data_IF_645084779248
#
_entry.id   IF_645084779248
#
_cell.length_a   1.000
_cell.length_b   1.000
_cell.length_c   1.000
_cell.angle_alpha   90.00
_cell.angle_beta   90.00
_cell.angle_gamma   90.00
#
_symmetry.space_group_name_H-M   'P 1'
#
loop_
_entity.id
_entity.type
_entity.pdbx_description
1 polymer ?
#
# COMPACT_ATOMS: atom_id res chain seq x y z
N UNK A 1 110.03 -95.37 60.64
CA UNK A 1 110.07 -94.36 61.29
C UNK A 1 109.99 -92.92 60.08
N UNK A 2 110.70 -93.57 58.99
CA UNK A 2 110.74 -91.68 58.11
C UNK A 2 109.65 -90.85 57.16
N UNK A 3 109.29 -92.74 56.19
CA UNK A 3 108.48 -92.44 55.58
C UNK A 3 107.44 -91.54 55.58
N UNK A 4 106.31 -91.91 56.48
CA UNK A 4 105.46 -91.14 57.21
C UNK A 4 104.98 -89.43 57.45
N UNK A 5 106.80 -89.07 58.05
CA UNK A 5 107.52 -87.63 58.31
C UNK A 5 107.22 -86.68 57.01
N UNK A 6 107.65 -87.49 55.88
CA UNK A 6 107.77 -86.54 54.60
C UNK A 6 106.54 -86.33 54.25
N UNK A 7 105.60 -87.12 54.11
CA UNK A 7 104.14 -87.13 53.15
C UNK A 7 103.82 -85.80 53.49
N UNK A 8 103.89 -85.73 55.27
CA UNK A 8 102.95 -85.17 56.24
C UNK A 8 103.59 -83.37 55.47
N UNK A 9 105.26 -82.89 55.18
CA UNK A 9 105.80 -81.95 55.22
C UNK A 9 105.54 -81.69 53.75
N UNK A 10 105.72 -82.86 52.63
CA UNK A 10 104.97 -82.51 51.16
C UNK A 10 103.72 -82.11 51.29
N UNK A 11 102.70 -82.20 51.54
CA UNK A 11 101.49 -81.78 51.63
C UNK A 11 101.11 -80.55 52.09
N UNK A 12 102.14 -80.24 53.46
CA UNK A 12 101.83 -78.94 54.23
C UNK A 12 102.86 -78.15 53.30
N UNK A 13 103.35 -78.07 52.52
CA UNK A 13 104.06 -77.07 51.43
C UNK A 13 103.28 -75.89 51.20
N UNK A 14 103.89 -74.60 51.31
CA UNK A 14 103.03 -73.79 51.30
C UNK A 14 102.66 -73.78 49.57
N UNK A 15 103.37 -74.12 48.80
CA UNK A 15 102.90 -74.23 47.08
C UNK A 15 101.99 -74.75 46.79
N UNK A 16 101.00 -75.75 47.49
CA UNK A 16 99.71 -76.22 47.47
C UNK A 16 98.84 -75.50 47.56
N UNK A 17 98.73 -74.57 48.76
CA UNK A 17 97.95 -73.15 48.40
C UNK A 17 98.01 -72.02 47.41
N UNK A 18 99.65 -71.85 47.11
CA UNK A 18 99.23 -70.82 46.18
C UNK A 18 98.85 -71.37 45.09
N UNK A 19 99.23 -72.54 44.77
CA UNK A 19 98.30 -73.37 43.35
C UNK A 19 96.77 -73.12 43.34
N UNK A 20 96.26 -73.36 44.50
CA UNK A 20 94.56 -73.24 44.61
C UNK A 20 94.47 -71.85 44.57
N UNK A 21 94.82 -70.96 45.20
CA UNK A 21 94.91 -69.65 44.90
C UNK A 21 94.56 -69.03 43.43
N UNK A 22 96.01 -69.17 42.95
CA UNK A 22 96.41 -69.24 41.72
C UNK A 22 94.89 -69.27 40.70
N UNK A 23 94.80 -70.85 40.52
CA UNK A 23 93.23 -71.45 40.14
C UNK A 23 92.37 -70.62 40.03
N UNK A 24 92.06 -69.90 41.36
CA UNK A 24 90.64 -69.14 41.78
C UNK A 24 90.86 -67.66 41.43
N UNK A 25 91.95 -67.43 41.26
CA UNK A 25 92.27 -66.05 40.73
C UNK A 25 92.18 -66.07 39.14
N UNK A 26 92.67 -66.90 38.20
CA UNK A 26 92.51 -67.41 36.78
C UNK A 26 90.80 -67.03 36.98
N UNK A 27 89.90 -68.45 37.39
CA UNK A 27 88.82 -68.58 37.06
C UNK A 27 87.38 -67.07 37.82
N UNK A 28 87.99 -66.35 38.33
CA UNK A 28 87.06 -65.33 39.01
C UNK A 28 87.19 -63.97 38.06
N UNK A 29 88.26 -63.98 37.28
CA UNK A 29 88.40 -63.18 36.04
C UNK A 29 88.48 -63.54 34.69
N UNK A 30 87.81 -64.64 34.55
CA UNK A 30 87.34 -65.37 33.32
C UNK A 30 86.85 -64.25 32.16
N UNK A 31 85.62 -63.36 32.67
CA UNK A 31 85.32 -62.16 31.86
C UNK A 31 86.18 -61.28 31.03
N UNK A 32 87.40 -61.26 31.53
CA UNK A 32 88.42 -60.59 31.26
C UNK A 32 89.25 -61.51 29.50
N UNK A 33 89.03 -62.93 29.39
CA UNK A 33 89.68 -63.30 28.32
C UNK A 33 89.12 -63.24 26.86
N UNK A 34 89.77 -62.14 26.17
CA UNK A 34 89.75 -62.05 24.94
C UNK A 34 90.37 -63.02 24.04
N UNK A 35 89.76 -63.03 22.72
CA UNK A 35 90.16 -63.73 21.57
C UNK A 35 91.80 -63.81 21.30
N UNK A 36 92.56 -63.17 21.78
CA UNK A 36 94.35 -62.88 21.69
C UNK A 36 95.04 -63.49 22.89
N UNK A 37 94.29 -63.52 24.00
CA UNK A 37 94.61 -64.14 25.45
C UNK A 37 94.07 -65.58 25.69
N UNK A 38 93.06 -66.36 24.72
CA UNK A 38 92.42 -66.65 25.56
C UNK A 38 93.11 -68.67 25.41
N UNK A 39 94.11 -68.28 24.40
CA UNK A 39 94.83 -69.87 24.44
C UNK A 39 95.79 -69.63 25.88
N UNK A 40 96.40 -68.63 26.04
CA UNK A 40 97.37 -68.57 27.14
C UNK A 40 96.37 -68.69 28.28
N UNK A 41 95.38 -68.14 28.45
CA UNK A 41 94.88 -68.33 29.45
C UNK A 41 94.20 -69.64 29.59
N UNK A 42 93.77 -70.91 28.80
CA UNK A 42 93.64 -71.97 28.77
C UNK A 42 94.65 -72.47 28.96
N UNK A 43 96.26 -72.54 28.51
CA UNK A 43 97.62 -73.17 28.83
C UNK A 43 97.58 -73.13 30.32
N UNK A 44 97.33 -71.78 30.94
CA UNK A 44 97.94 -71.58 32.77
C UNK A 44 96.55 -72.58 33.31
N UNK A 45 95.69 -71.85 32.89
CA UNK A 45 94.95 -73.13 33.88
C UNK A 45 94.91 -74.42 33.99
N UNK A 46 95.21 -75.09 32.89
CA UNK A 46 95.47 -76.42 32.30
C UNK A 46 96.71 -76.85 33.52
N UNK A 47 97.60 -75.82 33.10
CA UNK A 47 99.58 -76.00 33.86
C UNK A 47 99.05 -76.13 34.91
N UNK A 48 98.65 -74.93 35.90
CA UNK A 48 97.95 -75.19 37.08
C UNK A 48 97.18 -75.99 37.55
N UNK A 49 96.29 -76.57 36.79
CA UNK A 49 95.45 -77.86 37.25
C UNK A 49 96.60 -79.29 37.51
N UNK A 50 97.72 -79.15 36.13
CA UNK A 50 98.53 -80.29 36.35
C UNK A 50 99.43 -80.55 37.24
N UNK A 51 99.90 -79.02 37.75
CA UNK A 51 100.45 -79.06 39.00
C UNK A 51 100.07 -78.81 40.40
N UNK A 52 98.89 -78.80 40.24
CA UNK A 52 97.78 -78.84 41.68
C UNK A 52 97.66 -80.71 41.68
N UNK A 53 97.32 -81.22 41.27
CA UNK A 53 97.03 -82.83 41.12
C UNK A 53 99.31 -83.54 41.36
N UNK A 54 99.90 -83.17 41.35
CA UNK A 54 100.95 -83.35 41.76
C UNK A 54 101.44 -82.96 43.22
N UNK A 55 100.73 -81.71 43.79
CA UNK A 55 100.38 -81.95 45.26
C UNK A 55 99.49 -83.26 45.81
N UNK A 56 99.23 -83.65 45.38
CA UNK A 56 97.85 -84.69 45.70
C UNK A 56 98.96 -86.25 46.13
N UNK A 57 100.06 -86.39 45.38
CA UNK A 57 100.99 -87.64 45.14
C UNK A 57 102.14 -86.68 45.69
N UNK A 58 102.66 -87.56 47.25
CA UNK A 58 103.81 -86.82 47.92
C UNK A 58 104.78 -88.36 47.03
N UNK A 59 105.87 -87.49 46.31
CA UNK A 59 107.30 -88.51 45.79
C UNK A 59 108.30 -88.03 46.84
N UNK A 60 108.58 -89.37 47.10
CA UNK A 60 109.84 -89.59 48.18
C UNK A 60 111.43 -89.17 47.72
N UNK A 61 111.22 -88.79 46.43
CA UNK A 61 112.76 -88.55 46.36
C UNK A 61 112.77 -86.58 46.17
N UNK A 62 111.52 -86.36 45.63
CA UNK A 62 111.29 -84.89 46.14
C UNK A 62 111.68 -84.48 47.36
N UNK A 63 112.82 -83.27 47.20
CA UNK A 63 112.95 -82.53 48.75
C UNK A 63 112.57 -81.37 48.81
N UNK A 64 112.56 -80.81 49.51
CA UNK A 64 111.63 -79.66 50.13
C UNK A 64 112.34 -78.14 49.74
N UNK A 65 113.43 -78.60 49.23
CA UNK A 65 114.46 -77.37 48.06
C UNK A 65 114.06 -77.20 46.92
N UNK A 66 113.61 -78.27 46.30
CA UNK A 66 112.50 -78.90 44.81
C UNK A 66 111.14 -77.85 45.25
N UNK A 67 110.52 -78.17 46.46
CA UNK A 67 109.10 -78.10 46.72
C UNK A 67 109.22 -76.15 46.32
N UNK A 68 110.23 -75.11 47.09
CA UNK A 68 110.61 -74.64 47.66
C UNK A 68 110.85 -73.37 46.34
N UNK A 69 111.21 -74.34 45.19
CA UNK A 69 112.51 -74.02 43.41
C UNK A 69 110.71 -73.63 42.60
N UNK A 70 109.95 -74.60 42.87
CA UNK A 70 108.60 -74.88 42.64
C UNK A 70 107.87 -73.43 42.97
N UNK A 71 107.62 -73.55 44.17
CA UNK A 71 106.97 -71.93 44.84
C UNK A 71 107.37 -70.86 44.26
N UNK A 72 108.54 -70.75 44.11
CA UNK A 72 109.70 -69.54 43.86
C UNK A 72 108.50 -69.05 42.28
N UNK A 73 109.09 -70.01 41.01
CA UNK A 73 108.07 -69.78 40.37
C UNK A 73 106.29 -69.63 39.97
N UNK A 74 105.78 -70.22 41.01
CA UNK A 74 104.67 -69.82 40.91
C UNK A 74 104.44 -68.66 41.51
N UNK A 75 105.07 -68.34 42.65
CA UNK A 75 104.70 -66.68 43.39
C UNK A 75 105.07 -65.39 41.85
N UNK A 76 106.06 -65.79 40.92
CA UNK A 76 106.19 -65.00 39.95
C UNK A 76 104.94 -65.17 39.13
N UNK A 77 104.29 -66.43 38.51
CA UNK A 77 102.90 -66.66 38.02
C UNK A 77 102.22 -66.03 38.85
N UNK A 78 101.88 -65.99 40.10
CA UNK A 78 100.89 -64.90 40.86
C UNK A 78 100.96 -63.57 40.35
N UNK A 79 102.37 -63.04 40.56
CA UNK A 79 102.51 -61.58 40.05
C UNK A 79 102.02 -61.10 38.74
N UNK A 80 102.33 -62.12 38.20
CA UNK A 80 102.07 -61.54 36.45
C UNK A 80 100.31 -61.72 36.59
N UNK A 81 99.72 -62.93 37.04
CA UNK A 81 98.08 -62.84 36.99
C UNK A 81 97.54 -62.29 37.30
N UNK A 82 98.16 -61.41 38.34
CA UNK A 82 97.46 -60.62 39.21
C UNK A 82 98.09 -59.16 38.71
N UNK A 83 99.44 -58.98 37.55
CA UNK A 83 98.95 -57.77 36.88
C UNK A 83 97.88 -57.75 35.71
N UNK A 84 97.60 -58.65 35.40
CA UNK A 84 96.57 -58.83 34.52
C UNK A 84 95.32 -58.65 34.85
N UNK A 85 94.80 -59.69 36.27
CA UNK A 85 93.68 -58.97 36.56
C UNK A 85 93.34 -57.70 37.11
N UNK A 86 94.45 -56.89 37.26
CA UNK A 86 94.44 -55.42 37.48
C UNK A 86 94.36 -54.44 36.52
N UNK A 87 94.61 -54.89 35.35
CA UNK A 87 94.48 -54.05 34.08
C UNK A 87 96.03 -53.90 33.00
N UNK A 88 96.52 -54.65 33.41
CA UNK A 88 97.79 -54.29 32.83
C UNK A 88 98.36 -54.94 31.18
N UNK A 89 97.20 -55.58 30.40
CA UNK A 89 97.07 -55.74 29.19
C UNK A 89 97.82 -57.89 29.16
N UNK A 90 97.47 -57.74 27.78
CA UNK A 90 97.26 -59.32 27.79
C UNK A 90 99.04 -59.95 27.99
N UNK A 91 100.10 -58.90 27.37
CA UNK A 91 101.51 -59.71 27.43
C UNK A 91 102.18 -60.25 28.79
N UNK A 92 100.90 -59.94 30.06
CA UNK A 92 101.52 -60.55 31.38
C UNK A 92 100.91 -62.16 31.39
N UNK A 93 100.02 -62.45 30.45
CA UNK A 93 99.59 -63.79 30.48
C UNK A 93 100.69 -64.14 29.33
N UNK A 94 100.80 -64.36 28.25
CA UNK A 94 101.28 -64.34 27.19
C UNK A 94 102.56 -64.86 27.26
N UNK A 95 103.10 -63.83 28.05
CA UNK A 95 105.09 -64.01 28.08
C UNK A 95 105.77 -64.23 29.44
N UNK A 96 105.10 -63.29 30.34
CA UNK A 96 105.63 -63.40 31.54
C UNK A 96 104.73 -64.79 32.74
N UNK A 97 103.55 -64.73 32.77
CA UNK A 97 103.19 -65.82 33.25
C UNK A 97 103.49 -67.22 32.94
N UNK A 98 103.55 -67.61 31.67
CA UNK A 98 103.77 -68.61 30.82
C UNK A 98 105.36 -68.95 30.77
N UNK A 99 106.20 -67.81 30.65
CA UNK A 99 107.26 -68.04 31.20
C UNK A 99 107.77 -68.97 32.75
N UNK A 100 106.86 -68.22 33.76
CA UNK A 100 107.73 -68.97 34.97
C UNK A 100 106.51 -70.12 35.19
N UNK A 101 105.39 -70.57 34.52
CA UNK A 101 104.76 -71.81 34.49
C UNK A 101 105.43 -72.70 33.87
N UNK A 102 106.59 -72.28 32.69
CA UNK A 102 107.58 -73.23 31.77
C UNK A 102 108.28 -73.50 32.63
N UNK A 103 109.10 -72.55 33.25
CA UNK A 103 110.02 -72.87 34.33
C UNK A 103 109.82 -73.87 35.56
N UNK A 104 108.44 -74.05 36.19
CA UNK A 104 107.55 -74.38 37.37
C UNK A 104 107.64 -75.68 36.61
N UNK A 105 106.91 -75.82 35.21
CA UNK A 105 107.23 -77.48 34.57
C UNK A 105 108.69 -78.06 34.53
N UNK A 106 109.49 -77.65 34.37
CA UNK A 106 111.12 -77.14 34.31
C UNK A 106 111.30 -78.22 35.62
N UNK A 107 110.96 -77.74 36.83
CA UNK A 107 111.16 -77.75 38.07
C UNK A 107 110.41 -79.30 38.22
N UNK A 108 109.18 -79.27 37.93
CA UNK A 108 108.31 -80.39 38.07
C UNK A 108 108.84 -81.64 37.25
N UNK A 109 109.60 -81.60 36.50
CA UNK A 109 109.86 -82.49 34.99
C UNK A 109 111.08 -83.17 35.78
N UNK A 110 112.03 -82.46 36.70
CA UNK A 110 112.96 -83.31 37.27
C UNK A 110 112.79 -84.29 38.35
N UNK A 111 111.50 -84.38 38.86
CA UNK A 111 110.83 -85.26 39.31
C UNK A 111 110.33 -86.68 38.98
N UNK A 112 110.67 -87.83 39.70
CA UNK A 112 110.40 -89.26 39.07
C UNK A 112 108.93 -89.49 38.57
N UNK A 113 108.78 -89.55 37.48
CA UNK A 113 107.44 -89.97 36.99
C UNK A 113 106.50 -90.38 37.39
N UNK A 114 105.13 -90.41 38.14
CA UNK A 114 104.26 -90.78 38.33
C UNK A 114 103.05 -91.06 37.02
N UNK A 115 102.87 -92.92 37.25
CA UNK A 115 102.36 -93.10 36.00
C UNK A 115 100.66 -92.36 35.61
N UNK A 116 100.32 -91.50 36.67
CA UNK A 116 98.94 -90.51 35.79
C UNK A 116 98.92 -89.62 35.51
N UNK A 117 100.13 -88.68 35.62
CA UNK A 117 100.43 -87.77 35.00
C UNK A 117 100.02 -87.30 33.98
N UNK A 118 99.56 -87.27 33.00
CA UNK A 118 99.06 -86.64 31.48
C UNK A 118 97.37 -86.90 31.38
N UNK A 119 96.93 -87.64 32.25
CA UNK A 119 95.38 -87.30 31.50
C UNK A 119 94.16 -87.01 32.26
N UNK A 120 94.30 -85.98 33.68
CA UNK A 120 93.15 -85.91 34.40
C UNK A 120 93.27 -84.39 33.76
N UNK A 121 93.67 -83.33 33.87
CA UNK A 121 93.97 -82.14 33.24
C UNK A 121 92.67 -82.05 32.22
N UNK A 122 93.32 -82.75 30.82
CA UNK A 122 92.57 -82.60 30.26
C UNK A 122 90.80 -83.15 29.90
N UNK A 123 90.78 -83.99 31.26
CA UNK A 123 89.41 -84.25 31.81
C UNK A 123 88.01 -82.91 32.01
N UNK A 124 89.35 -82.50 32.96
CA UNK A 124 88.14 -81.20 33.48
C UNK A 124 88.17 -80.10 33.21
N UNK A 125 89.16 -79.83 32.22
CA UNK A 125 88.22 -78.96 30.75
C UNK A 125 87.61 -79.18 29.59
N UNK A 126 87.78 -80.61 29.72
CA UNK A 126 86.89 -81.30 29.05
C UNK A 126 85.04 -81.08 29.45
N UNK A 127 84.97 -81.28 30.91
CA UNK A 127 83.66 -81.33 31.35
C UNK A 127 83.06 -80.06 32.02
N UNK A 128 84.20 -78.66 31.94
CA UNK A 128 83.94 -77.19 32.26
C UNK A 128 83.33 -77.05 30.71
N UNK A 129 83.62 -77.29 29.82
CA UNK A 129 83.15 -77.16 28.02
C UNK A 129 81.79 -77.57 27.80
N UNK A 130 81.55 -78.75 28.13
CA UNK A 130 80.43 -79.69 28.15
C UNK A 130 79.06 -78.77 29.07
N UNK A 131 79.62 -78.24 30.49
CA UNK A 131 78.82 -77.61 31.26
C UNK A 131 78.26 -76.32 30.41
N UNK A 132 79.58 -75.22 30.28
CA UNK A 132 78.91 -74.15 29.02
C UNK A 132 78.49 -74.25 28.43
N UNK A 133 78.80 -75.26 27.50
CA UNK A 133 77.51 -76.09 26.27
C UNK A 133 76.14 -75.58 26.77
N UNK A 134 76.29 -76.67 27.77
CA UNK A 134 74.78 -76.94 28.48
C UNK A 134 74.23 -75.96 28.64
N UNK A 135 74.55 -74.91 29.48
CA UNK A 135 74.17 -73.40 30.15
C UNK A 135 73.94 -72.63 29.00
N UNK A 136 74.63 -72.39 27.84
CA UNK A 136 74.64 -72.00 26.90
C UNK A 136 73.15 -72.40 25.96
N UNK A 137 72.93 -73.61 25.50
CA UNK A 137 71.43 -74.06 24.95
C UNK A 137 70.59 -74.14 25.95
N UNK A 138 70.52 -74.14 27.12
CA UNK A 138 69.28 -73.81 28.17
C UNK A 138 69.41 -72.20 28.12
N UNK A 139 70.12 -71.15 27.85
CA UNK A 139 69.84 -69.87 27.40
C UNK A 139 69.43 -69.66 26.17
N UNK A 140 69.84 -70.09 25.15
CA UNK A 140 69.02 -70.52 24.04
C UNK A 140 67.48 -70.77 23.79
N UNK A 141 67.40 -71.97 24.41
CA UNK A 141 65.95 -72.34 25.28
C UNK A 141 64.82 -71.50 25.54
N UNK A 142 65.79 -71.08 26.79
CA UNK A 142 64.43 -69.61 27.24
C UNK A 142 64.53 -68.53 26.51
N UNK A 143 65.17 -68.02 25.65
CA UNK A 143 64.98 -67.43 24.79
C UNK A 143 64.11 -67.55 23.40
N UNK A 144 64.11 -69.23 23.04
CA UNK A 144 63.29 -69.68 21.95
C UNK A 144 61.85 -69.58 22.53
N UNK A 145 61.50 -69.91 23.83
CA UNK A 145 60.14 -69.74 24.74
C UNK A 145 59.92 -68.56 24.93
N UNK A 146 60.58 -67.24 25.33
CA UNK A 146 60.20 -66.31 25.19
C UNK A 146 60.08 -65.38 23.75
N UNK A 147 60.74 -65.63 23.26
CA UNK A 147 59.65 -65.46 21.03
C UNK A 147 58.57 -65.77 21.62
N UNK A 148 58.60 -67.11 21.30
CA UNK A 148 57.36 -67.77 20.95
C UNK A 148 56.50 -67.45 21.96
N UNK A 149 56.30 -67.13 23.11
CA UNK A 149 55.39 -66.45 23.79
C UNK A 149 55.17 -65.15 23.48
N UNK A 150 56.00 -64.26 23.10
CA UNK A 150 55.26 -62.97 22.36
C UNK A 150 55.19 -63.20 21.04
N UNK A 151 55.40 -64.05 20.05
CA UNK A 151 54.68 -64.65 18.71
C UNK A 151 53.55 -64.72 19.31
N UNK A 152 53.05 -65.55 20.38
CA UNK A 152 51.43 -65.92 20.43
C UNK A 152 50.66 -64.77 20.72
N UNK A 153 51.43 -64.11 21.91
CA UNK A 153 50.31 -62.46 22.41
C UNK A 153 50.61 -61.49 21.50
N UNK A 154 51.51 -61.32 20.28
CA UNK A 154 51.11 -60.43 19.33
C UNK A 154 50.03 -61.11 18.14
N UNK A 155 50.33 -62.52 18.00
CA UNK A 155 48.90 -63.15 17.31
C UNK A 155 47.48 -62.74 17.93
N UNK A 156 47.64 -63.14 18.96
CA UNK A 156 46.40 -63.11 19.94
C UNK A 156 45.44 -61.52 19.43
N UNK A 157 46.35 -60.55 20.48
CA UNK A 157 46.28 -59.09 19.76
C UNK A 157 45.77 -58.97 18.81
N UNK A 158 46.88 -59.08 17.68
CA UNK A 158 45.99 -58.24 16.27
C UNK A 158 45.22 -59.19 15.93
N UNK A 159 44.94 -60.57 15.97
CA UNK A 159 43.42 -61.44 15.76
C UNK A 159 42.38 -60.33 16.31
N UNK A 160 42.43 -60.38 17.69
CA UNK A 160 41.48 -59.57 18.41
C UNK A 160 41.18 -58.20 17.82
N UNK A 161 42.06 -57.39 17.59
CA UNK A 161 41.66 -56.32 16.59
C UNK A 161 41.31 -56.30 15.68
N UNK A 162 42.08 -57.23 14.77
CA UNK A 162 40.66 -57.25 13.38
C UNK A 162 40.07 -57.84 13.76
N UNK A 163 39.28 -58.57 14.35
CA UNK A 163 38.01 -58.99 14.93
C UNK A 163 37.17 -58.16 15.15
N UNK A 164 37.48 -57.01 16.42
CA UNK A 164 37.16 -55.62 16.95
C UNK A 164 36.63 -54.88 15.69
N UNK A 165 37.61 -54.74 14.96
CA UNK A 165 38.25 -53.88 13.68
C UNK A 165 36.69 -54.38 12.20
N UNK A 166 36.54 -55.44 12.49
CA UNK A 166 35.74 -56.22 11.43
C UNK A 166 34.26 -55.98 11.99
N UNK A 167 33.90 -56.24 13.54
CA UNK A 167 32.90 -55.73 14.07
C UNK A 167 32.23 -54.33 14.08
N UNK A 168 33.07 -53.45 13.92
CA UNK A 168 32.66 -52.21 14.18
C UNK A 168 32.34 -51.52 12.84
N UNK A 169 32.97 -52.03 11.62
CA UNK A 169 33.05 -51.91 10.03
C UNK A 169 31.87 -52.38 9.88
N UNK A 170 31.43 -53.35 9.87
CA UNK A 170 30.02 -53.89 9.93
C UNK A 170 28.87 -53.24 10.48
N UNK A 171 28.87 -52.88 11.69
CA UNK A 171 27.94 -52.43 12.52
C UNK A 171 27.71 -50.92 11.53
N UNK A 172 28.66 -50.19 11.47
CA UNK A 172 28.57 -48.95 10.54
C UNK A 172 28.86 -48.96 8.88
N UNK A 173 28.46 -50.19 8.50
CA UNK A 173 28.16 -50.42 7.53
C UNK A 173 26.50 -50.44 7.30
N UNK A 174 25.78 -51.78 8.37
CA UNK A 174 24.17 -51.89 9.07
C UNK A 174 24.13 -50.26 8.99
N UNK A 175 24.33 -49.56 10.25
CA UNK A 175 23.68 -48.47 10.32
C UNK A 175 23.60 -47.43 9.45
N UNK A 176 24.66 -47.18 8.11
CA UNK A 176 24.86 -46.47 6.95
C UNK A 176 23.68 -47.37 5.86
N UNK A 177 23.39 -48.37 5.33
CA UNK A 177 22.54 -49.29 5.03
C UNK A 177 21.07 -48.64 5.15
N UNK A 178 21.16 -48.77 6.44
CA UNK A 178 19.65 -48.24 7.36
C UNK A 178 19.33 -47.07 7.02
N UNK A 179 20.59 -45.89 6.95
CA UNK A 179 20.02 -44.85 7.00
C UNK A 179 20.08 -44.31 5.61
N UNK A 180 20.75 -44.73 4.52
CA UNK A 180 20.50 -44.65 3.08
C UNK A 180 18.65 -45.43 2.78
N UNK A 181 18.06 -46.46 2.95
CA UNK A 181 16.93 -46.93 3.35
C UNK A 181 15.81 -45.60 3.28
N UNK A 182 16.44 -45.39 4.52
CA UNK A 182 15.18 -44.33 5.38
C UNK A 182 15.17 -43.18 4.28
N UNK A 183 16.72 -42.61 3.64
CA UNK A 183 16.68 -41.34 3.16
C UNK A 183 15.99 -41.55 1.64
N UNK A 184 15.92 -42.98 0.93
CA UNK A 184 14.96 -43.01 -0.12
C UNK A 184 13.79 -43.34 -0.40
N UNK A 185 13.15 -43.36 1.11
CA UNK A 185 11.34 -43.56 1.64
C UNK A 185 11.40 -42.14 1.73
N UNK A 186 12.09 -41.24 2.57
CA UNK A 186 11.75 -39.93 2.36
C UNK A 186 11.59 -38.96 1.38
N UNK A 187 12.37 -39.68 0.06
CA UNK A 187 12.71 -38.96 -1.21
C UNK A 187 11.58 -39.64 -1.78
N UNK A 188 11.00 -40.68 -1.64
CA UNK A 188 9.73 -41.07 -2.72
C UNK A 188 8.34 -40.63 -2.33
N UNK A 189 8.26 -40.40 -0.89
CA UNK A 189 7.32 -39.79 -0.35
C UNK A 189 7.44 -38.55 -0.42
N UNK A 190 9.01 -37.94 -0.38
CA UNK A 190 8.33 -35.78 -0.90
C UNK A 190 8.27 -35.85 -2.65
N UNK A 191 8.95 -36.99 -2.96
CA UNK A 191 8.57 -36.61 -4.51
C UNK A 191 6.60 -36.73 -5.02
N UNK A 192 6.44 -37.90 -4.06
CA UNK A 192 5.19 -38.59 -4.64
C UNK A 192 3.76 -37.14 -4.04
N UNK A 193 4.32 -36.63 -3.27
CA UNK A 193 4.04 -35.53 -2.73
C UNK A 193 4.02 -34.09 -3.34
N UNK A 194 4.89 -34.11 -3.87
CA UNK A 194 5.19 -32.82 -4.67
C UNK A 194 4.55 -33.52 -6.22
N UNK A 195 4.50 -34.22 -6.61
CA UNK A 195 3.83 -34.64 -8.15
C UNK A 195 2.22 -34.57 -7.48
N UNK A 196 1.72 -34.66 -6.46
CA UNK A 196 0.46 -34.46 -6.00
C UNK A 196 0.02 -33.68 -5.91
N UNK A 197 0.43 -32.30 -5.47
CA UNK A 197 0.46 -30.67 -4.70
C UNK A 197 0.51 -30.09 -6.79
N UNK A 198 1.78 -30.19 -7.54
CA UNK A 198 2.12 -30.05 -8.93
C UNK A 198 0.19 -30.25 -9.53
N UNK A 199 -0.01 -31.62 -9.79
CA UNK A 199 -0.92 -31.58 -10.23
C UNK A 199 -2.73 -31.18 -9.41
N UNK A 200 -2.81 -31.35 -8.26
CA UNK A 200 -3.84 -30.00 -7.57
C UNK A 200 -3.64 -28.74 -7.83
N UNK A 201 -2.37 -28.31 -8.08
CA UNK A 201 -2.05 -26.65 -8.75
C UNK A 201 -2.76 -26.70 -10.02
N UNK A 202 -2.28 -27.30 -11.10
CA UNK A 202 -2.55 -27.63 -12.60
C UNK A 202 -4.33 -27.22 -12.43
N UNK A 203 -4.88 -28.78 -11.39
CA UNK A 203 -6.24 -28.36 -11.60
C UNK A 203 -7.08 -26.97 -11.60
N UNK A 204 -6.18 -26.56 -10.09
CA UNK A 204 -6.96 -25.03 -9.34
C UNK A 204 -6.72 -24.24 -10.66
N UNK A 205 -5.63 -24.08 -11.23
CA UNK A 205 -5.34 -23.02 -12.61
C UNK A 205 -6.47 -22.96 -13.86
N UNK A 206 -6.84 -24.26 -14.11
CA UNK A 206 -7.46 -24.70 -15.34
C UNK A 206 -8.62 -24.43 -14.54
N UNK A 207 -9.40 -24.89 -13.27
CA UNK A 207 -10.40 -24.84 -12.91
C UNK A 207 -10.89 -22.61 -12.58
N UNK A 208 -10.27 -22.24 -12.18
CA UNK A 208 -9.95 -21.03 -12.22
C UNK A 208 -10.19 -20.10 -13.14
N UNK A 209 -8.95 -20.88 -14.50
CA UNK A 209 -9.34 -19.84 -16.10
C UNK A 209 -10.46 -20.16 -16.47
N UNK A 210 -11.36 -21.04 -16.17
CA UNK A 210 -12.44 -21.70 -16.66
C UNK A 210 -13.54 -20.82 -16.01
N UNK A 211 -13.96 -20.77 -15.23
CA UNK A 211 -15.07 -19.88 -14.17
C UNK A 211 -14.35 -18.47 -14.26
N UNK A 212 -13.47 -17.91 -14.48
CA UNK A 212 -13.13 -16.40 -14.67
C UNK A 212 -13.77 -16.12 -16.18
N UNK A 213 -13.30 -17.16 -17.12
CA UNK A 213 -13.66 -16.70 -18.51
C UNK A 213 -15.19 -17.17 -18.83
N UNK A 214 -15.60 -17.89 -18.01
CA UNK A 214 -17.58 -17.59 -18.16
C UNK A 214 -17.97 -16.68 -17.27
N UNK A 215 -17.22 -16.07 -16.46
CA UNK A 215 -17.77 -15.10 -15.31
C UNK A 215 -17.76 -13.71 -16.07
N UNK A 216 -16.79 -13.86 -16.41
CA UNK A 216 -16.66 -12.47 -17.46
C UNK A 216 -17.72 -12.31 -18.50
N UNK A 217 -18.04 -13.73 -19.30
CA UNK A 217 -18.40 -13.77 -20.46
C UNK A 217 -19.92 -13.31 -20.57
N UNK A 218 -20.34 -13.89 -18.90
CA UNK A 218 -21.75 -13.28 -18.30
C UNK A 218 -21.86 -11.88 -18.20
N UNK A 219 -21.03 -11.43 -17.72
CA UNK A 219 -20.74 -9.92 -16.92
C UNK A 219 -20.72 -8.92 -18.33
N UNK A 220 -20.27 -9.54 -19.03
CA UNK A 220 -20.40 -8.73 -21.02
C UNK A 220 -21.34 -9.00 -21.55
N UNK A 221 -22.43 -10.37 -20.99
CA UNK A 221 -23.67 -10.57 -21.99
C UNK A 221 -24.79 -9.71 -21.29
N UNK A 222 -24.53 -9.76 -19.59
CA UNK A 222 -25.70 -9.12 -18.75
C UNK A 222 -25.17 -7.68 -18.81
N UNK A 223 -23.99 -6.81 -18.85
CA UNK A 223 -23.98 -5.77 -19.18
C UNK A 223 -24.48 -5.07 -20.40
N UNK A 224 -23.81 -5.65 -21.75
CA UNK A 224 -24.66 -5.38 -23.17
C UNK A 224 -25.88 -5.59 -23.07
N UNK A 225 -26.94 -6.11 -22.31
CA UNK A 225 -28.32 -6.40 -22.07
C UNK A 225 -28.71 -5.05 -21.45
N UNK A 226 -28.08 -4.73 -20.35
CA UNK A 226 -28.66 -3.59 -19.50
C UNK A 226 -28.53 -2.11 -20.47
N UNK A 227 -27.42 -2.23 -21.23
CA UNK A 227 -27.08 -1.09 -22.32
C UNK A 227 -28.09 -0.72 -23.12
N UNK A 228 -28.68 -2.34 -23.84
CA UNK A 228 -29.87 -2.39 -24.35
C UNK A 228 -31.38 -1.86 -23.83
N UNK A 229 -31.29 -2.12 -22.94
CA UNK A 229 -32.68 -2.02 -22.08
C UNK A 229 -32.20 -0.54 -21.82
N UNK A 230 -31.18 -0.50 -21.59
CA UNK A 230 -31.34 1.48 -20.86
C UNK A 230 -31.91 2.39 -22.30
N UNK A 231 -30.96 1.89 -23.19
CA UNK A 231 -31.33 2.83 -24.27
C UNK A 231 -32.98 2.37 -25.15
N UNK A 232 -33.26 1.30 -25.07
CA UNK A 232 -34.66 1.56 -24.92
C UNK A 232 -35.73 1.99 -23.92
N UNK A 233 -35.70 2.01 -22.73
CA UNK A 233 -36.18 2.58 -21.75
C UNK A 233 -35.95 4.33 -22.09
N UNK A 234 -34.85 4.96 -22.22
CA UNK A 234 -34.26 6.55 -22.68
C UNK A 234 -35.25 6.69 -23.96
N UNK A 235 -35.48 5.77 -24.84
CA UNK A 235 -36.09 6.00 -26.08
C UNK A 235 -37.68 6.14 -26.09
N UNK A 236 -37.91 5.36 -25.31
CA UNK A 236 -39.75 5.38 -24.88
C UNK A 236 -39.88 6.26 -24.14
N UNK A 237 -38.81 6.64 -23.19
CA UNK A 237 -39.18 7.87 -22.13
C UNK A 237 -39.25 9.14 -23.04
N UNK A 238 -38.38 9.51 -24.25
CA UNK A 238 -38.20 10.49 -24.33
C UNK A 238 -39.47 10.34 -25.56
N UNK A 239 -39.55 9.87 -26.38
CA UNK A 239 -40.99 9.78 -27.26
C UNK A 239 -41.89 9.96 -26.72
N UNK A 240 -42.36 9.50 -25.13
CA UNK A 240 -43.42 9.94 -24.13
C UNK A 240 -43.40 11.11 -23.67
N UNK A 241 -42.01 11.66 -23.41
CA UNK A 241 -41.94 13.15 -22.92
C UNK A 241 -42.19 14.15 -24.08
N UNK A 242 -41.75 14.10 -25.62
CA UNK A 242 -42.54 14.35 -26.53
C UNK A 242 -43.80 14.44 -27.26
N UNK A 243 -44.81 13.47 -27.18
CA UNK A 243 -45.84 13.30 -27.27
C UNK A 243 -46.57 14.32 -26.89
N UNK A 244 -46.16 14.01 -25.10
CA UNK A 244 -46.75 15.21 -23.40
C UNK A 244 -46.70 16.65 -24.47
N UNK A 245 -45.48 16.58 -24.68
CA UNK A 245 -45.04 18.06 -25.20
C UNK A 245 -45.91 18.37 -26.48
N UNK A 246 -45.63 17.90 -27.01
CA UNK A 246 -46.57 18.29 -28.75
C UNK A 246 -48.53 18.55 -28.19
N UNK A 247 -48.72 17.76 -27.28
CA UNK A 247 -50.21 17.95 -26.70
C UNK A 247 -50.54 18.84 -25.91
N UNK A 248 -49.46 19.08 -25.61
CA UNK A 248 -49.74 20.58 -24.45
C UNK A 248 -49.76 21.51 -25.21
N UNK A 249 -48.20 21.52 -26.28
CA UNK A 249 -48.79 22.58 -26.85
C UNK A 249 -49.64 22.89 -28.01
N UNK A 250 -50.51 21.98 -28.05
CA UNK A 250 -51.69 22.22 -29.02
C UNK A 250 -52.46 22.95 -28.32
N UNK A 251 -52.73 22.27 -27.04
CA UNK A 251 -53.75 22.93 -26.08
C UNK A 251 -53.80 23.89 -25.65
N UNK A 252 -52.52 24.57 -24.98
CA UNK A 252 -52.01 26.15 -24.97
C UNK A 252 -52.36 26.66 -26.63
N UNK A 253 -52.06 26.20 -27.68
CA UNK A 253 -52.40 27.41 -28.92
C UNK A 253 -53.90 27.60 -29.12
N UNK A 254 -54.47 25.93 -28.76
CA UNK A 254 -56.07 26.23 -28.91
C UNK A 254 -56.55 27.49 -27.29
N UNK A 255 -56.01 27.10 -26.35
CA UNK A 255 -56.53 28.38 -25.17
C UNK A 255 -56.03 29.74 -25.85
N UNK A 256 -55.08 29.79 -26.23
CA UNK A 256 -54.20 31.65 -27.07
C UNK A 256 -55.05 31.92 -27.81
N UNK A 257 -55.73 31.23 -28.69
CA UNK A 257 -56.50 31.55 -29.67
C UNK A 257 -58.17 31.80 -29.20
N UNK A 258 -58.46 30.94 -28.36
CA UNK A 258 -59.59 31.75 -27.47
C UNK A 258 -60.10 32.54 -27.04
N UNK A 259 -58.67 33.27 -26.23
CA UNK A 259 -58.44 34.42 -25.62
C UNK A 259 -58.55 35.15 -26.70
N UNK A 260 -57.67 35.02 -27.70
CA UNK A 260 -57.32 36.11 -28.51
C UNK A 260 -59.01 36.59 -29.43
N UNK A 261 -59.44 35.38 -29.77
CA UNK A 261 -60.96 35.48 -30.12
C UNK A 261 -61.76 35.90 -29.13
N UNK A 262 -61.99 35.74 -27.79
CA UNK A 262 -62.77 36.38 -27.07
C UNK A 262 -62.18 37.91 -26.66
N UNK A 263 -61.19 38.64 -26.40
CA UNK A 263 -60.39 40.16 -26.19
C UNK A 263 -61.09 40.37 -27.99
N UNK A 264 -60.68 39.91 -29.38
CA UNK A 264 -61.87 40.33 -30.20
C UNK A 264 -63.25 40.23 -30.14
N UNK A 265 -63.64 40.15 -29.50
CA UNK A 265 -65.17 39.88 -29.24
C UNK A 265 -65.62 41.14 -28.52
N UNK A 266 -64.85 40.98 -27.14
CA UNK A 266 -65.03 42.21 -26.66
C UNK A 266 -64.62 43.14 -27.20
N UNK A 267 -63.25 43.64 -27.62
CA UNK A 267 -62.84 44.77 -28.44
C UNK A 267 -64.42 45.23 -29.54
N UNK A 268 -64.73 44.58 -29.87
CA UNK A 268 -65.91 44.39 -30.58
C UNK A 268 -67.19 45.30 -29.64
N UNK A 269 -67.36 44.67 -29.00
CA UNK A 269 -68.67 45.24 -27.76
C UNK A 269 -68.35 46.39 -27.48
N UNK A 270 -67.11 46.65 -27.19
CA UNK A 270 -66.59 47.72 -26.23
C UNK A 270 -66.59 48.77 -27.83
N UNK A 271 -66.27 49.12 -28.46
CA UNK A 271 -66.59 49.84 -30.21
C UNK A 271 -68.04 49.88 -30.19
N UNK A 272 -68.70 49.21 -30.29
CA UNK A 272 -70.72 48.95 -30.00
C UNK A 272 -71.11 50.12 -29.10
N UNK A 273 -70.82 49.60 -27.84
CA UNK A 273 -71.15 50.20 -26.62
C UNK A 273 -70.64 51.79 -26.61
N UNK A 274 -69.42 51.90 -27.26
CA UNK A 274 -68.80 53.91 -26.81
C UNK A 274 -69.76 54.40 -28.10
N UNK A 275 -70.14 53.65 -29.50
CA UNK A 275 -70.53 53.91 -29.80
C UNK A 275 -72.09 54.45 -30.02
N UNK A 276 -73.13 53.80 -29.51
CA UNK A 276 -74.43 53.38 -28.48
C UNK A 276 -74.58 54.53 -27.40
N UNK A 277 -73.71 54.38 -26.16
CA UNK A 277 -73.44 55.59 -25.57
C UNK A 277 -73.24 56.77 -26.07
N UNK A 278 -72.32 57.48 -26.55
CA UNK A 278 -72.19 58.20 -27.24
C UNK A 278 -72.65 59.73 -28.03
N UNK A 279 -73.56 59.06 -28.56
CA UNK A 279 -74.72 59.74 -29.56
C UNK A 279 -75.85 59.68 -28.78
N UNK A 280 -76.33 58.73 -27.90
CA UNK A 280 -77.72 58.48 -26.96
C UNK A 280 -77.21 59.56 -25.74
N UNK A 281 -76.35 59.73 -25.25
CA UNK A 281 -76.26 60.71 -24.17
C UNK A 281 -76.27 61.46 -24.47
N UNK A 282 -75.13 62.37 -25.13
CA UNK A 282 -75.13 63.78 -26.05
C UNK A 282 -76.45 64.34 -26.26
N UNK A 283 -77.57 63.33 -26.99
CA UNK A 283 -78.85 63.69 -27.35
C UNK A 283 -79.55 64.28 -25.78
N UNK A 284 -79.38 63.48 -25.10
CA UNK A 284 -80.63 63.55 -24.18
C UNK A 284 -80.05 64.59 -23.05
N UNK A 285 -78.94 65.06 -22.40
CA UNK A 285 -78.39 65.75 -22.35
C UNK A 285 -78.90 67.42 -23.11
N UNK A 286 -79.10 67.58 -24.40
CA UNK A 286 -79.99 68.32 -24.63
C UNK A 286 -81.38 68.76 -24.67
N UNK A 287 -81.66 67.52 -24.50
CA UNK A 287 -82.96 67.51 -24.03
C UNK A 287 -83.61 67.82 -22.99
N UNK A 288 -82.82 67.17 -21.99
CA UNK A 288 -83.27 68.00 -20.76
C UNK A 288 -82.82 69.43 -20.46
N UNK A 289 -81.76 70.10 -21.21
CA UNK A 289 -81.69 71.50 -20.95
C UNK A 289 -82.48 72.66 -21.92
N UNK A 290 -82.88 71.79 -23.10
CA UNK A 290 -84.51 72.14 -23.97
C UNK A 290 -85.91 72.49 -22.59
N UNK A 291 -85.87 71.39 -22.11
CA UNK A 291 -86.91 71.33 -21.13
C UNK A 291 -87.25 72.27 -19.71
N UNK A 292 -85.63 72.49 -19.17
CA UNK A 292 -85.75 73.52 -18.50
C UNK A 292 -85.96 74.91 -18.89
N UNK A 293 -85.57 74.87 -19.50
CA UNK A 293 -85.45 76.66 -20.54
C UNK A 293 -87.01 76.57 -21.18
N UNK A 294 -87.88 75.89 -21.60
CA UNK A 294 -89.54 75.27 -21.78
C UNK A 294 -89.69 76.15 -20.27
N UNK A 295 -89.43 75.67 -19.16
CA UNK A 295 -90.41 76.05 -18.16
C UNK A 295 -89.98 77.61 -17.80
N UNK A 296 -88.79 77.81 -17.68
CA UNK A 296 -87.89 79.32 -17.23
C UNK A 296 -88.89 80.33 -18.58
N UNK A 297 -89.30 79.84 -19.40
CA UNK A 297 -90.02 80.67 -20.60
C UNK A 297 -91.18 80.64 -20.47
N UNK A 298 -91.83 80.05 -19.86
CA UNK A 298 -93.49 80.16 -19.79
C UNK A 298 -93.24 80.40 -18.09
N UNK A 299 -92.73 80.19 -17.08
CA UNK A 299 -92.63 81.26 -16.08
C UNK A 299 -92.72 82.72 -16.16
N UNK A 300 -91.45 83.35 -17.00
CA UNK A 300 -91.50 84.41 -17.39
C UNK A 300 -92.57 85.39 -18.30
N UNK A 301 -93.39 84.13 -18.73
CA UNK A 301 -94.56 84.22 -19.68
C UNK A 301 -95.84 84.56 -18.69
N UNK A 302 -95.95 84.06 -17.98
CA UNK A 302 -96.88 84.37 -16.73
C UNK A 302 -96.58 85.48 -16.08
N UNK A 303 -95.56 85.80 -15.41
CA UNK A 303 -94.71 86.83 -14.66
C UNK A 303 -95.24 88.27 -15.65
N UNK A 304 -95.04 88.34 -16.97
CA UNK A 304 -95.46 89.32 -17.81
C UNK A 304 -96.90 89.28 -18.16
N UNK A 305 -97.29 88.81 -18.25
CA UNK A 305 -99.28 88.60 -18.07
C UNK A 305 -99.44 89.13 -16.52
N UNK A 306 -99.22 88.80 -16.00
CA UNK A 306 -99.77 89.05 -14.68
C UNK A 306 -99.10 91.27 -14.08
N UNK A 307 -98.07 90.88 -14.59
CA UNK A 307 -97.64 92.32 -14.88
C UNK A 307 -98.65 93.57 -15.89
N UNK A 308 -98.59 92.52 -16.90
CA UNK A 308 -99.62 93.57 -17.70
C UNK A 308 -101.12 93.72 -17.37
N UNK A 309 -101.50 92.61 -16.79
CA UNK A 309 -102.99 92.47 -15.89
C UNK A 309 -102.86 93.67 -15.24
N UNK A 310 -101.80 93.57 -14.22
CA UNK A 310 -101.90 94.43 -12.90
C UNK A 310 -101.62 95.79 -13.43
N UNK A 311 -100.90 96.44 -14.81
CA UNK A 311 -101.08 97.48 -15.10
C UNK A 311 -102.39 98.60 -15.65
N UNK A 312 -102.68 97.09 -16.16
CA UNK A 312 -104.25 97.19 -16.95
C UNK A 312 -105.41 97.79 -15.81
N UNK A 313 -105.16 96.99 -14.89
CA UNK A 313 -106.21 96.85 -13.51
C UNK A 313 -105.63 98.31 -12.89
N UNK A 314 -104.69 98.58 -12.90
CA UNK A 314 -104.23 100.47 -12.33
C UNK A 314 -104.41 100.79 -13.08
N UNK A 315 -104.38 101.15 -14.42
CA UNK A 315 -105.03 102.51 -14.71
C UNK A 315 -106.42 102.41 -15.78
N UNK A 316 -107.14 101.28 -15.32
CA UNK A 316 -108.56 101.24 -15.66
C UNK A 316 -109.41 101.79 -13.93
N UNK A 317 -108.94 101.60 -13.09
CA UNK A 317 -108.99 101.75 -11.70
C UNK A 317 -108.60 103.22 -11.42
N UNK A 318 -107.70 104.00 -11.91
CA UNK A 318 -107.68 105.27 -12.01
C UNK A 318 -108.06 106.19 -13.01
N UNK A 319 -108.21 105.52 -14.07
CA UNK A 319 -109.98 106.41 -14.86
C UNK A 319 -111.03 106.31 -14.51
N UNK A 320 -111.60 105.01 -13.48
CA UNK A 320 -112.40 105.15 -13.16
C UNK A 320 -113.33 105.91 -11.98
N UNK A 321 -112.10 105.95 -10.74
CA UNK A 321 -112.23 106.75 -9.55
C UNK A 321 -112.00 108.46 -9.91
N UNK A 322 -111.44 108.91 -11.10
CA UNK A 322 -110.85 109.97 -10.63
C UNK A 322 -112.08 110.75 -11.78
N UNK A 323 -113.09 111.72 -10.88
CA UNK A 323 -113.73 113.36 -11.65
C UNK A 323 -112.87 114.19 -12.02
N UNK A 324 -112.21 114.41 -13.16
CA UNK A 324 -111.34 115.06 -13.35
C UNK A 324 -111.96 116.88 -13.55
N UNK A 325 -111.54 117.56 -12.61
CA UNK A 325 -112.05 118.98 -12.04
C UNK A 325 -110.73 119.41 -12.81
N UNK A 326 -111.24 120.93 -12.84
CA UNK A 326 -110.32 122.01 -13.28
C UNK A 326 -109.00 122.52 -12.57
N UNK A 327 -108.98 122.17 -11.30
CA UNK A 327 -107.99 122.41 -10.42
C UNK A 327 -107.00 120.97 -10.59
N UNK A 328 -107.24 120.24 -10.89
CA UNK A 328 -106.07 119.13 -10.79
C UNK A 328 -104.83 119.55 -10.93
N UNK A 329 -103.61 119.31 -10.49
CA UNK A 329 -102.07 119.69 -10.75
C UNK A 329 -102.06 117.99 -11.77
N UNK A 330 -101.65 118.73 -12.96
CA UNK A 330 -101.19 117.54 -14.38
C UNK A 330 -99.54 116.64 -13.49
N UNK A 331 -98.91 117.48 -12.34
CA UNK A 331 -97.93 116.46 -12.10
C UNK A 331 -98.59 115.04 -11.25
N UNK A 332 -99.87 115.59 -10.97
CA UNK A 332 -100.57 113.98 -9.99
C UNK A 332 -101.25 113.05 -11.37
N UNK A 333 -101.31 113.31 -12.45
CA UNK A 333 -102.02 112.68 -13.79
C UNK A 333 -100.19 111.61 -13.64
N UNK A 334 -99.20 112.57 -14.00
CA UNK A 334 -97.87 111.99 -14.41
C UNK A 334 -97.25 111.06 -13.19
N UNK A 335 -97.47 110.73 -12.15
CA UNK A 335 -96.90 110.23 -11.19
C UNK A 335 -98.15 108.59 -11.36
N UNK A 336 -98.97 109.25 -11.63
CA UNK A 336 -100.18 107.77 -12.03
C UNK A 336 -99.77 107.07 -13.34
N UNK A 337 -99.51 107.84 -14.59
CA UNK A 337 -99.33 107.33 -15.62
C UNK A 337 -97.77 106.80 -15.66
N UNK A 338 -96.85 107.05 -14.70
CA UNK A 338 -95.43 106.62 -14.39
C UNK A 338 -94.90 105.05 -14.09
N UNK A 339 -96.35 105.05 -12.94
CA UNK A 339 -96.20 103.85 -12.56
C UNK A 339 -96.83 102.48 -13.13
N UNK A 340 -97.65 103.11 -14.13
CA UNK A 340 -98.24 101.98 -15.19
C UNK A 340 -97.54 101.92 -16.26
N UNK A 341 -96.68 103.06 -16.87
CA UNK A 341 -95.56 102.67 -17.29
C UNK A 341 -94.18 102.26 -17.40
N UNK A 342 -93.82 102.23 -15.67
CA UNK A 342 -92.77 101.38 -15.80
C UNK A 342 -92.66 100.07 -15.21
N UNK A 343 -94.49 99.96 -14.82
CA UNK A 343 -94.96 98.18 -14.88
C UNK A 343 -94.94 97.51 -16.44
N UNK A 344 -95.16 98.52 -17.47
CA UNK A 344 -95.40 98.10 -18.92
C UNK A 344 -94.28 97.91 -19.61
N UNK A 345 -92.76 98.26 -19.12
CA UNK A 345 -91.49 98.30 -19.62
C UNK A 345 -91.13 97.04 -18.36
N UNK A 346 -91.61 96.71 -17.67
CA UNK A 346 -91.14 95.40 -16.73
C UNK A 346 -91.84 94.48 -17.69
N UNK A 347 -93.18 94.18 -17.55
CA UNK A 347 -93.56 93.00 -18.64
C UNK A 347 -93.24 93.31 -20.21
N UNK A 348 -92.97 94.18 -20.62
CA UNK A 348 -92.19 94.14 -22.17
C UNK A 348 -90.86 93.28 -22.29
N UNK A 349 -90.11 93.97 -20.80
CA UNK A 349 -88.66 93.02 -20.40
C UNK A 349 -89.02 91.33 -20.61
N UNK A 350 -89.75 90.78 -19.65
CA UNK A 350 -89.73 89.82 -19.20
C UNK A 350 -90.63 89.04 -20.53
N UNK A 351 -91.24 89.86 -21.42
CA UNK A 351 -91.85 88.74 -22.58
C UNK A 351 -90.41 88.71 -23.57
N UNK A 352 -89.64 89.78 -23.67
CA UNK A 352 -88.43 89.74 -24.11
C UNK A 352 -87.48 88.31 -23.90
N UNK A 353 -87.77 88.51 -22.61
CA UNK A 353 -86.98 87.22 -21.96
C UNK A 353 -87.42 85.94 -21.96
N UNK A 354 -88.54 86.12 -21.93
CA UNK A 354 -89.31 84.74 -22.08
C UNK A 354 -88.89 84.65 -23.55
N UNK A 355 -89.21 85.38 -24.61
CA UNK A 355 -88.67 84.91 -25.96
C UNK A 355 -87.52 84.22 -25.93
N UNK A 356 -86.46 85.18 -25.41
CA UNK A 356 -85.18 84.52 -25.47
C UNK A 356 -84.64 82.94 -25.08
N UNK A 357 -85.68 82.58 -24.33
CA UNK A 357 -85.53 81.26 -23.23
C UNK A 357 -86.03 80.50 -24.12
N UNK A 358 -87.11 80.68 -24.91
CA UNK A 358 -87.70 80.01 -26.06
C UNK A 358 -87.13 80.06 -27.31
N UNK A 359 -86.17 80.91 -27.66
CA UNK A 359 -85.53 81.01 -29.13
C UNK A 359 -84.05 79.52 -28.58
N UNK A 360 -83.61 79.65 -27.11
CA UNK A 360 -83.14 78.69 -26.70
C UNK A 360 -83.33 77.37 -26.33
N UNK A 361 -84.37 76.74 -26.01
CA UNK A 361 -85.09 76.05 -25.95
C UNK A 361 -85.71 75.17 -27.70
N UNK A 362 -86.02 75.95 -28.55
CA UNK A 362 -86.26 76.06 -29.93
C UNK A 362 -84.48 75.23 -30.43
N UNK A 363 -83.55 76.05 -29.98
CA UNK A 363 -82.20 75.12 -30.65
C UNK A 363 -81.90 74.24 -29.57
N UNK A 364 -82.07 74.17 -28.64
CA UNK A 364 -81.46 72.90 -27.82
C UNK A 364 -82.41 71.82 -28.38
N UNK A 365 -83.31 71.91 -28.71
CA UNK A 365 -84.83 70.80 -29.02
C UNK A 365 -84.09 70.22 -30.47
N UNK A 366 -84.02 71.62 -31.19
CA UNK A 366 -83.61 70.86 -32.58
C UNK A 366 -82.38 69.99 -32.17
N UNK A 367 -81.29 70.59 -31.80
CA UNK A 367 -79.88 69.92 -32.15
C UNK A 367 -79.91 68.69 -31.37
N UNK A 368 -80.97 68.33 -30.17
CA UNK A 368 -81.42 66.95 -29.46
C UNK A 368 -81.86 66.27 -30.78
N UNK A 369 -83.35 66.84 -31.80
CA UNK A 369 -84.27 66.18 -32.66
C UNK A 369 -83.03 65.81 -33.95
N UNK A 370 -81.56 66.85 -33.85
CA UNK A 370 -81.08 66.40 -35.26
C UNK A 370 -80.14 64.97 -34.89
N UNK A 371 -79.42 65.18 -33.59
CA UNK A 371 -78.38 64.29 -32.48
C UNK A 371 -79.31 62.50 -32.88
N UNK A 372 -80.51 62.80 -32.68
CA UNK A 372 -81.40 61.56 -31.82
C UNK A 372 -81.98 60.93 -33.46
N UNK A 373 -81.85 61.68 -34.62
CA UNK A 373 -82.51 61.53 -35.87
C UNK A 373 -81.80 60.86 -36.55
N UNK A 374 -80.26 61.18 -36.50
CA UNK A 374 -78.84 61.11 -37.47
C UNK A 374 -78.68 59.77 -37.39
N UNK A 375 -78.68 58.95 -36.25
CA UNK A 375 -78.36 57.19 -36.45
C UNK A 375 -79.67 56.35 -37.38
N UNK A 376 -80.54 56.44 -37.21
CA UNK A 376 -82.04 55.74 -37.84
C UNK A 376 -82.05 56.56 -39.42
N UNK A 377 -81.49 57.37 -39.47
CA UNK A 377 -81.56 58.36 -41.11
C UNK A 377 -80.23 57.10 -41.74
N UNK A 378 -78.77 56.87 -41.45
CA UNK A 378 -77.72 56.36 -41.81
C UNK A 378 -77.65 54.95 -41.70
N UNK A 379 -78.30 53.87 -40.78
CA UNK A 379 -78.26 52.68 -40.62
C UNK A 379 -77.76 51.97 -41.54
N UNK A 380 -78.91 52.24 -42.93
CA UNK A 380 -78.87 51.44 -44.00
C UNK A 380 -77.87 51.90 -45.30
N UNK A 381 -76.95 52.79 -45.14
CA UNK A 381 -76.10 53.35 -45.52
C UNK A 381 -74.87 51.80 -46.20
N UNK A 382 -73.73 51.99 -46.86
CA UNK A 382 -72.55 51.43 -47.21
C UNK A 382 -71.50 52.52 -44.83
N UNK A 383 -70.91 51.50 -45.02
CA UNK A 383 -69.87 51.85 -43.88
C UNK A 383 -69.19 53.37 -44.26
N UNK A 384 -68.75 53.71 -45.27
CA UNK A 384 -67.92 54.62 -45.87
C UNK A 384 -68.70 55.99 -45.91
N UNK A 385 -69.95 55.70 -46.22
CA UNK A 385 -70.95 56.75 -46.68
C UNK A 385 -71.45 57.07 -45.27
N UNK A 386 -71.76 56.70 -44.17
CA UNK A 386 -72.05 56.99 -43.17
C UNK A 386 -71.14 57.42 -42.14
N UNK A 387 -69.56 57.19 -42.58
CA UNK A 387 -68.40 57.87 -41.82
C UNK A 387 -68.34 59.70 -42.20
N UNK A 388 -68.94 59.58 -43.54
CA UNK A 388 -68.17 60.45 -44.01
C UNK A 388 -69.72 61.77 -43.67
N UNK A 389 -71.12 61.15 -43.84
CA UNK A 389 -72.28 61.80 -42.97
C UNK A 389 -72.43 62.16 -42.04
N UNK A 390 -71.73 61.40 -40.80
CA UNK A 390 -70.88 61.77 -39.45
C UNK A 390 -69.99 62.79 -39.27
N UNK A 391 -69.53 62.84 -40.47
CA UNK A 391 -68.08 63.93 -40.16
C UNK A 391 -68.69 65.20 -40.45
N UNK A 392 -69.67 65.26 -41.65
CA UNK A 392 -70.07 66.17 -42.48
C UNK A 392 -71.53 67.00 -41.35
N UNK A 393 -71.95 65.97 -40.89
CA UNK A 393 -73.22 66.22 -39.51
C UNK A 393 -72.34 66.91 -38.48
N UNK A 394 -71.25 66.35 -37.73
CA UNK A 394 -70.92 66.91 -37.15
C UNK A 394 -69.76 68.54 -37.49
N UNK A 395 -69.65 68.77 -38.32
CA UNK A 395 -68.86 69.96 -38.53
C UNK A 395 -69.95 70.50 -38.60
N UNK A 396 -71.28 70.62 -39.30
CA UNK A 396 -72.34 71.25 -39.52
C UNK A 396 -73.13 71.83 -38.56
N UNK A 397 -73.63 70.74 -37.35
CA UNK A 397 -73.94 71.08 -35.65
C UNK A 397 -73.19 71.37 -35.25
N UNK A 398 -71.71 71.66 -35.24
CA UNK A 398 -70.89 71.81 -33.87
C UNK A 398 -69.93 73.17 -34.54
N UNK A 399 -69.16 73.23 -35.94
CA UNK A 399 -68.71 74.22 -36.41
C UNK A 399 -69.81 75.36 -37.14
N UNK A 400 -70.29 74.93 -37.73
CA UNK A 400 -71.23 76.18 -38.34
C UNK A 400 -72.26 77.07 -37.22
N UNK A 401 -72.38 76.35 -36.09
CA UNK A 401 -73.40 76.74 -35.06
C UNK A 401 -72.70 77.83 -33.74
N UNK A 402 -70.75 77.50 -34.24
CA UNK A 402 -69.83 78.55 -32.98
C UNK A 402 -69.51 79.48 -33.69
N UNK A 403 -69.70 80.12 -34.78
CA UNK A 403 -70.13 81.60 -34.81
C UNK A 403 -71.01 82.82 -35.42
N UNK A 404 -71.69 82.07 -34.71
CA UNK A 404 -73.26 83.59 -34.35
C UNK A 404 -72.97 83.75 -33.15
N UNK A 405 -72.21 83.77 -32.12
CA UNK A 405 -72.30 84.54 -31.31
C UNK A 405 -70.96 85.11 -31.16
N UNK A 406 -70.51 86.22 -31.24
CA UNK A 406 -69.35 87.32 -31.62
C UNK A 406 -68.85 87.22 -30.19
N UNK A 407 -67.48 86.00 -30.00
CA UNK A 407 -66.49 86.62 -29.07
C UNK A 407 -65.10 85.56 -29.55
N UNK A 408 -64.06 86.15 -30.41
CA UNK A 408 -63.04 85.73 -31.03
C UNK A 408 -62.03 85.36 -29.84
N UNK A 409 -62.04 83.82 -29.85
CA UNK A 409 -61.08 83.31 -28.90
C UNK A 409 -60.02 82.21 -29.63
N UNK A 410 -58.74 83.05 -30.10
CA UNK A 410 -57.75 82.62 -30.78
C UNK A 410 -57.55 80.92 -30.73
N UNK A 411 -57.11 80.08 -31.84
CA UNK A 411 -56.71 79.15 -31.69
C UNK A 411 -55.32 79.23 -31.13
N UNK A 412 -54.45 78.36 -30.72
CA UNK A 412 -53.20 77.69 -30.37
C UNK A 412 -52.84 76.28 -30.69
N UNK A 413 -52.57 75.79 -31.50
CA UNK A 413 -52.23 74.63 -32.20
C UNK A 413 -50.92 74.64 -31.52
N UNK A 414 -50.77 73.29 -31.06
CA UNK A 414 -49.65 72.04 -31.46
C UNK A 414 -48.36 72.44 -31.23
N UNK A 415 -47.73 71.31 -30.46
CA UNK A 415 -46.48 71.34 -30.77
C UNK A 415 -45.79 70.06 -29.60
N UNK A 416 -45.28 68.77 -30.53
CA UNK A 416 -44.20 68.54 -29.87
C UNK A 416 -44.70 67.08 -28.68
N UNK A 417 -44.62 65.68 -29.42
CA UNK A 417 -44.29 64.77 -28.98
C UNK A 417 -42.74 64.56 -28.22
N UNK A 418 -42.39 64.36 -27.20
CA UNK A 418 -41.75 64.08 -26.27
C UNK A 418 -41.56 62.47 -25.97
N UNK A 419 -41.06 61.75 -26.22
CA UNK A 419 -40.68 60.28 -26.03
C UNK A 419 -40.43 60.49 -24.44
N UNK A 420 -40.37 59.42 -23.80
CA UNK A 420 -40.78 58.87 -22.37
C UNK A 420 -39.06 59.61 -21.55
N UNK A 421 -38.40 59.98 -20.62
CA UNK A 421 -37.70 60.15 -19.85
C UNK A 421 -37.55 58.87 -19.12
N UNK A 422 -36.56 58.38 -19.64
CA UNK A 422 -36.47 56.68 -19.15
C UNK A 422 -35.06 56.02 -19.70
N UNK A 423 -34.72 56.37 -20.93
CA UNK A 423 -32.86 55.49 -20.77
C UNK A 423 -31.55 56.08 -20.39
N UNK A 424 -31.66 55.28 -19.17
CA UNK A 424 -30.63 55.72 -18.40
C UNK A 424 -29.17 55.37 -19.43
N UNK A 425 -27.95 56.27 -19.45
CA UNK A 425 -26.76 56.01 -19.99
C UNK A 425 -25.93 54.38 -20.26
N UNK A 426 -26.99 53.71 -18.83
CA UNK A 426 -26.83 52.42 -18.38
C UNK A 426 -27.40 51.23 -19.43
N UNK A 427 -28.22 51.60 -20.27
CA UNK A 427 -29.19 50.72 -21.06
C UNK A 427 -28.67 50.82 -22.31
N UNK A 428 -27.40 52.11 -22.79
CA UNK A 428 -27.12 52.27 -23.62
C UNK A 428 -25.86 51.76 -23.66
N UNK A 429 -25.01 51.20 -22.84
CA UNK A 429 -23.50 50.40 -22.48
C UNK A 429 -24.16 48.55 -22.81
N UNK A 430 -25.36 48.49 -22.16
CA UNK A 430 -26.33 47.19 -22.18
C UNK A 430 -26.53 47.11 -23.50
N UNK A 431 -27.02 47.64 -24.44
CA UNK A 431 -27.39 47.50 -25.91
C UNK A 431 -25.71 46.84 -26.96
N UNK A 432 -24.49 47.75 -26.17
CA UNK A 432 -23.29 47.89 -27.03
C UNK A 432 -22.61 46.49 -26.67
N UNK A 433 -23.03 45.96 -25.00
CA UNK A 433 -22.19 44.83 -25.01
C UNK A 433 -23.27 43.52 -25.45
N UNK A 434 -24.53 43.96 -25.52
CA UNK A 434 -24.76 42.80 -26.21
C UNK A 434 -24.27 42.52 -27.85
N UNK A 435 -24.15 43.46 -28.20
CA UNK A 435 -23.85 43.56 -30.04
C UNK A 435 -22.57 43.12 -29.77
N UNK A 436 -21.30 43.18 -28.81
CA UNK A 436 -20.09 42.46 -28.75
C UNK A 436 -20.27 40.55 -28.62
N UNK A 437 -21.19 40.22 -27.85
CA UNK A 437 -21.37 38.57 -27.33
C UNK A 437 -21.91 38.40 -28.87
N UNK A 438 -22.78 38.50 -29.76
CA UNK A 438 -23.17 37.98 -30.81
C UNK A 438 -21.62 38.43 -31.54
N UNK A 439 -20.64 38.07 -31.46
CA UNK A 439 -19.67 39.03 -32.49
C UNK A 439 -18.48 37.08 -32.39
N UNK A 440 -18.64 36.29 -31.13
CA UNK A 440 -18.23 35.00 -31.72
C UNK A 440 -18.76 34.30 -31.70
#
# INVERSE_FOLDING_TARGET
MGIERWDIQYKAHPVWSLVADLRSLLKSHEERVTPENRDHYDRLNMGLSYIAEIGQEPVMVVTGQALSALQQNLVNVQQHVNAWATGSGSNYLVSAAEGYLDAAFDTVRTWPPSKDRYTRGLRAAATDFVTDAQNAIEGIRGKVEGLQNKINELTATTQAGFSELLTEAQGNIQATQAEVEQLRSEVSSTTATVTAQSQRLDQAINSYQTSYSEAEASRSESHQRALEKFAEDTLSATEKARAQSEEALSAQKEAGQRIVDEVAALRDQAVELVNAVGLASTATEYGRYAEQERKSANSWRFGAVSVFACSFLIFLATLLVSHVDEKTPWQFMAVRFGGSLALLAGGVYMAKESSQHRQEERRAKSFQLDLAALDPFIVNLPPEQRESIKAAAASRLFVERGTSDGTSVSEQQSGATTLPDGVTPEALKLLQSLAETFKK
#
